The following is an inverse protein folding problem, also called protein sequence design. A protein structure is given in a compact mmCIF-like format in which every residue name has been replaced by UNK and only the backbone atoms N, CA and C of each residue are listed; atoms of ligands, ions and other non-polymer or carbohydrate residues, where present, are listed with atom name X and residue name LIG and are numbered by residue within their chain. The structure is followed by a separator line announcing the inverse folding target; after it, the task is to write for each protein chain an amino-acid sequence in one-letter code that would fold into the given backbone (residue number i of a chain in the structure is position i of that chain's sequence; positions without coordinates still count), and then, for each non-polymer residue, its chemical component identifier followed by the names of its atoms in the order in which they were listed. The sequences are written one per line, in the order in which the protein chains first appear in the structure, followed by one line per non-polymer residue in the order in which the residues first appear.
data_IF_643618475368
#
_entry.id   IF_643618475368
#
_cell.length_a   1.000
_cell.length_b   1.000
_cell.length_c   1.000
_cell.angle_alpha   90.00
_cell.angle_beta   90.00
_cell.angle_gamma   90.00
#
_symmetry.space_group_name_H-M   'P 1'
#
loop_
_entity.id
_entity.type
_entity.pdbx_description
1 polymer ?
#
# COMPACT_ATOMS: atom_id res chain seq x y z
N UNK A 1 -4.04 -20.59 -17.08
CA UNK A 1 -3.85 -20.88 -18.59
C UNK A 1 -3.25 -19.36 -18.70
N UNK A 2 -2.17 -19.69 -19.17
CA UNK A 2 -1.08 -18.65 -19.73
C UNK A 2 -1.31 -18.46 -21.19
N UNK A 3 -1.30 -17.03 -21.46
CA UNK A 3 -2.03 -17.12 -23.23
C UNK A 3 -0.64 -16.37 -23.12
N UNK A 4 0.60 -16.49 -24.35
CA UNK A 4 1.38 -15.62 -24.95
C UNK A 4 0.62 -14.64 -25.51
N UNK A 5 0.71 -13.19 -25.17
CA UNK A 5 0.75 -12.02 -26.15
C UNK A 5 1.64 -12.23 -27.00
N UNK A 6 1.06 -11.88 -28.87
CA UNK A 6 2.64 -11.77 -29.59
C UNK A 6 2.54 -10.36 -29.82
N UNK A 7 2.56 -9.38 -29.16
CA UNK A 7 2.17 -8.25 -29.66
C UNK A 7 3.12 -7.23 -28.74
N UNK A 8 4.43 -6.48 -29.67
CA UNK A 8 5.72 -5.96 -29.78
C UNK A 8 6.53 -6.38 -28.67
N UNK A 9 7.55 -7.07 -28.82
CA UNK A 9 8.80 -7.38 -27.81
C UNK A 9 9.09 -6.05 -28.14
N UNK A 10 9.58 -5.21 -27.34
CA UNK A 10 10.65 -4.45 -26.76
C UNK A 10 11.81 -5.79 -26.66
N UNK A 11 13.12 -4.91 -27.23
CA UNK A 11 14.11 -5.72 -27.27
C UNK A 11 14.63 -5.69 -25.85
N UNK A 12 14.39 -4.93 -25.20
CA UNK A 12 15.23 -4.57 -24.34
C UNK A 12 14.91 -5.57 -22.85
N UNK A 13 13.33 -5.52 -22.59
CA UNK A 13 12.56 -6.13 -21.74
C UNK A 13 11.69 -7.37 -22.12
N UNK A 14 11.85 -8.21 -22.59
CA UNK A 14 10.99 -9.67 -22.79
C UNK A 14 10.05 -9.92 -21.22
N UNK A 15 9.09 -9.00 -21.07
CA UNK A 15 7.82 -9.67 -19.84
C UNK A 15 7.02 -10.32 -20.71
N UNK A 16 6.61 -11.37 -19.99
CA UNK A 16 5.06 -12.24 -20.04
C UNK A 16 4.04 -11.40 -19.20
N UNK A 17 2.96 -10.84 -19.17
CA UNK A 17 1.67 -10.69 -18.75
C UNK A 17 1.20 -11.42 -18.08
N UNK A 18 0.84 -11.53 -16.90
CA UNK A 18 -0.16 -12.32 -16.35
C UNK A 18 -1.78 -11.41 -16.60
N UNK A 19 -2.67 -12.10 -17.56
CA UNK A 19 -3.93 -11.87 -18.12
C UNK A 19 -5.13 -12.13 -17.34
N UNK A 20 -4.36 -12.99 -15.80
CA UNK A 20 -5.66 -13.94 -14.84
C UNK A 20 -6.11 -12.44 -13.98
N UNK A 21 -5.24 -11.51 -13.76
CA UNK A 21 -5.75 -10.77 -13.07
C UNK A 21 -5.00 -10.69 -11.25
N UNK A 22 -4.20 -11.67 -11.85
CA UNK A 22 -3.78 -12.15 -9.95
C UNK A 22 -2.29 -11.53 -9.86
N UNK A 23 -1.60 -10.83 -10.86
CA UNK A 23 -0.35 -9.74 -10.69
C UNK A 23 0.16 -10.63 -10.60
N UNK A 24 0.52 -11.98 -11.21
CA UNK A 24 2.05 -12.35 -11.15
C UNK A 24 2.45 -12.34 -12.95
N UNK A 25 3.52 -11.39 -12.86
CA UNK A 25 4.00 -11.60 -14.47
C UNK A 25 5.39 -11.97 -14.13
N UNK A 26 5.49 -12.51 -15.70
CA UNK A 26 6.97 -13.34 -15.64
C UNK A 26 7.66 -12.80 -16.26
N UNK A 27 9.44 -12.53 -15.83
CA UNK A 27 10.34 -12.15 -16.52
C UNK A 27 11.30 -13.10 -17.27
N UNK A 28 11.56 -12.74 -18.25
CA UNK A 28 12.37 -13.78 -19.24
C UNK A 28 13.39 -13.13 -19.13
N UNK A 29 14.53 -13.95 -17.85
CA UNK A 29 15.99 -13.17 -17.36
C UNK A 29 16.77 -13.18 -18.67
N UNK A 30 17.60 -11.92 -18.83
CA UNK A 30 18.29 -12.11 -19.89
C UNK A 30 19.00 -13.61 -20.05
N UNK A 31 19.11 -13.88 -21.27
CA UNK A 31 20.24 -14.60 -21.61
C UNK A 31 21.87 -14.57 -21.12
N UNK A 32 21.99 -15.08 -20.17
CA UNK A 32 23.56 -15.42 -19.72
C UNK A 32 24.20 -16.49 -20.93
N UNK A 33 24.58 -15.66 -21.57
CA UNK A 33 26.12 -16.46 -22.61
C UNK A 33 26.99 -17.63 -21.52
N UNK A 34 26.21 -18.71 -21.38
CA UNK A 34 27.12 -20.02 -20.71
C UNK A 34 26.67 -21.31 -19.91
N UNK A 35 25.03 -21.13 -19.91
CA UNK A 35 24.83 -22.15 -18.95
C UNK A 35 23.14 -22.56 -19.65
N UNK A 36 23.28 -23.46 -20.53
CA UNK A 36 22.24 -24.48 -20.73
C UNK A 36 20.90 -24.64 -19.72
N UNK A 37 20.97 -23.87 -18.83
CA UNK A 37 19.72 -24.38 -18.21
C UNK A 37 18.87 -23.04 -18.49
N UNK A 38 17.31 -23.23 -19.04
CA UNK A 38 16.40 -22.71 -19.19
C UNK A 38 15.67 -22.40 -17.89
N UNK A 39 16.21 -21.41 -16.84
CA UNK A 39 15.57 -21.22 -15.53
C UNK A 39 14.40 -20.83 -16.10
N UNK A 40 13.11 -20.94 -16.05
CA UNK A 40 11.84 -20.05 -15.79
C UNK A 40 11.41 -19.73 -13.96
N UNK A 41 12.74 -18.73 -13.88
CA UNK A 41 11.89 -18.01 -12.97
C UNK A 41 10.70 -17.71 -12.68
N UNK A 42 9.76 -18.41 -11.70
CA UNK A 42 8.99 -17.34 -11.19
C UNK A 42 9.42 -16.10 -10.24
N UNK A 43 9.36 -14.99 -11.08
CA UNK A 43 9.64 -14.00 -10.47
C UNK A 43 8.64 -14.13 -9.68
N UNK A 44 8.55 -13.97 -8.34
CA UNK A 44 7.81 -13.84 -7.14
C UNK A 44 8.23 -11.93 -7.13
N UNK A 45 7.59 -11.17 -7.46
CA UNK A 45 8.12 -9.72 -7.35
C UNK A 45 8.89 -9.40 -5.92
N UNK A 46 10.77 -9.09 -6.51
CA UNK A 46 11.78 -9.28 -5.42
C UNK A 46 11.12 -8.49 -4.07
N UNK A 47 11.49 -8.32 -3.15
CA UNK A 47 11.07 -7.75 -2.07
C UNK A 47 11.39 -6.25 -2.27
N UNK A 48 12.10 -5.61 -2.83
CA UNK A 48 12.35 -4.48 -3.26
C UNK A 48 11.48 -3.76 -4.21
N UNK A 49 10.80 -4.67 -4.92
CA UNK A 49 9.60 -4.30 -5.88
C UNK A 49 8.65 -3.74 -5.37
N UNK A 50 8.08 -4.45 -4.24
CA UNK A 50 6.99 -4.29 -3.14
C UNK A 50 7.38 -2.97 -2.59
N UNK A 51 8.45 -3.37 -1.64
CA UNK A 51 8.86 -2.23 -1.12
C UNK A 51 8.80 -0.64 -1.05
N UNK A 52 8.60 -0.32 -2.71
CA UNK A 52 8.26 0.93 -3.16
C UNK A 52 6.99 0.94 -3.63
N UNK A 53 6.00 -0.43 -3.80
CA UNK A 53 4.70 -0.32 -4.76
C UNK A 53 3.40 0.21 -3.51
N UNK A 54 3.59 0.19 -2.44
CA UNK A 54 2.59 1.26 -1.76
C UNK A 54 3.23 2.01 -0.83
N UNK A 55 2.35 3.40 -0.86
CA UNK A 55 3.01 4.48 0.47
C UNK A 55 1.70 4.63 0.97
N UNK A 56 2.17 5.40 2.18
CA UNK A 56 1.01 5.51 3.00
C UNK A 56 1.35 7.74 2.64
N UNK A 57 0.29 7.79 1.81
CA UNK A 57 0.73 9.06 1.06
C UNK A 57 0.06 10.17 2.28
N UNK A 58 -0.73 10.30 2.72
CA UNK A 58 -1.38 10.79 3.68
C UNK A 58 -1.99 10.22 5.04
N UNK A 59 -1.75 11.21 6.20
CA UNK A 59 -2.03 10.81 7.71
C UNK A 59 -3.03 11.82 8.74
N UNK A 60 -4.33 11.36 8.59
CA UNK A 60 -5.06 12.48 9.30
C UNK A 60 -4.75 12.38 11.42
N UNK A 61 -3.60 12.47 11.93
CA UNK A 61 -3.53 11.86 13.28
C UNK A 61 -4.30 12.95 13.98
N UNK A 62 -4.87 14.14 14.06
CA UNK A 62 -5.32 15.17 14.65
C UNK A 62 -6.67 16.02 14.02
N UNK A 63 -7.59 14.84 13.95
CA UNK A 63 -9.19 15.52 13.53
C UNK A 63 -9.36 16.75 14.00
N UNK A 64 -9.85 17.64 13.72
CA UNK A 64 -10.72 18.93 14.82
C UNK A 64 -12.30 18.46 15.33
N UNK A 65 -11.64 18.61 16.30
CA UNK A 65 -12.55 18.49 17.66
C UNK A 65 -12.51 17.08 18.03
N UNK A 66 -13.20 16.38 18.49
CA UNK A 66 -12.69 14.87 18.78
C UNK A 66 -12.08 13.83 17.84
N UNK A 67 -11.55 13.41 18.55
CA UNK A 67 -10.61 12.37 17.18
C UNK A 67 -11.06 10.85 16.99
N UNK A 68 -12.09 10.56 18.05
CA UNK A 68 -12.88 9.30 17.92
C UNK A 68 -13.73 9.16 16.40
N UNK A 69 -13.48 8.22 15.68
CA UNK A 69 -14.03 8.00 14.36
C UNK A 69 -13.59 8.89 13.21
N UNK A 70 -12.77 9.45 13.47
CA UNK A 70 -12.07 10.56 11.96
C UNK A 70 -10.93 10.67 11.91
N UNK A 71 -10.10 9.88 12.40
CA UNK A 71 -8.98 9.27 11.87
C UNK A 71 -8.83 8.64 11.14
N UNK A 72 -7.75 8.97 9.83
CA UNK A 72 -7.96 8.24 8.30
C UNK A 72 -6.81 8.17 7.52
N UNK A 73 -5.92 7.43 6.86
CA UNK A 73 -5.19 7.00 6.37
C UNK A 73 -5.44 7.16 5.25
N UNK A 74 -4.40 7.53 3.77
CA UNK A 74 -4.56 6.91 2.51
C UNK A 74 -3.30 6.53 1.91
N UNK A 75 -3.19 5.47 1.10
CA UNK A 75 -2.59 4.38 0.51
C UNK A 75 -2.37 4.73 -0.58
N UNK A 76 -1.87 5.38 -1.25
CA UNK A 76 -1.17 5.59 -2.60
C UNK A 76 -0.88 3.98 -3.42
N UNK A 77 -1.27 3.54 -4.84
CA UNK A 77 -0.21 2.01 -5.57
C UNK A 77 0.79 2.74 -6.30
N UNK A 78 1.49 2.80 -6.11
CA UNK A 78 2.69 3.69 -7.30
C UNK A 78 2.64 2.62 -8.04
N UNK A 79 2.52 1.48 -8.10
CA UNK A 79 2.76 0.02 -9.42
C UNK A 79 1.86 0.28 -10.22
N UNK A 80 1.89 -0.22 -11.71
CA UNK A 80 1.10 -0.26 -12.81
C UNK A 80 0.39 -0.93 -12.89
N UNK A 81 -0.30 -2.22 -11.63
CA UNK A 81 -1.30 -2.84 -11.62
C UNK A 81 -1.74 -2.39 -10.42
N UNK A 82 -2.61 -3.46 -10.42
CA UNK A 82 -4.08 -3.24 -9.01
C UNK A 82 -2.89 -4.66 -8.21
N UNK A 83 -3.36 -3.54 -6.96
CA UNK A 83 -2.76 -4.29 -5.67
C UNK A 83 -3.79 -4.54 -4.45
N UNK A 84 -4.03 -6.26 -4.47
CA UNK A 84 -4.93 -6.58 -3.59
C UNK A 84 -4.65 -6.93 -1.87
N UNK A 85 -5.07 -5.53 -0.78
CA UNK A 85 -4.56 -5.46 0.36
C UNK A 85 -5.07 -7.00 0.98
N UNK A 86 -5.63 -7.71 0.91
CA UNK A 86 -6.45 -8.77 1.87
C UNK A 86 -4.86 -9.48 2.37
N UNK A 87 -5.01 -9.80 3.94
CA UNK A 87 -4.11 -10.02 4.77
C UNK A 87 -2.87 -9.20 4.86
N UNK A 88 -2.79 -8.01 4.31
CA UNK A 88 -2.21 -7.09 4.85
C UNK A 88 -2.53 -6.20 5.86
N UNK A 89 -1.44 -5.56 6.20
CA UNK A 89 -1.63 -5.34 7.50
C UNK A 89 -1.50 -3.80 7.73
N UNK A 90 -2.10 -2.48 8.43
CA UNK A 90 -1.65 -1.37 8.80
C UNK A 90 -1.41 -1.94 10.18
N UNK A 91 -0.35 -1.00 11.26
CA UNK A 91 0.06 -1.31 12.38
C UNK A 91 0.46 -0.14 12.66
N UNK A 92 -0.02 0.64 14.16
CA UNK A 92 0.62 1.37 14.97
C UNK A 92 1.52 1.22 15.61
N UNK A 93 1.85 1.98 16.63
CA UNK A 93 3.04 2.15 17.93
C UNK A 93 2.78 1.06 18.99
N UNK A 94 1.54 1.24 19.16
CA UNK A 94 1.24 0.13 20.25
C UNK A 94 1.21 -1.29 20.15
N UNK A 95 1.09 -1.94 21.24
CA UNK A 95 1.59 -3.69 21.14
C UNK A 95 0.49 -4.52 20.22
N UNK A 96 -1.05 -3.38 20.52
CA UNK A 96 -1.90 -4.13 20.18
C UNK A 96 -2.45 -3.87 18.67
N UNK A 97 -2.00 -2.68 18.45
CA UNK A 97 -2.29 -1.55 17.34
C UNK A 97 -2.15 -2.60 15.89
N UNK A 98 -2.92 -3.44 15.22
CA UNK A 98 -2.87 -3.54 14.14
C UNK A 98 -4.20 -3.80 14.06
N UNK A 99 -4.37 -3.60 12.61
CA UNK A 99 -5.80 -3.94 10.94
C UNK A 99 -5.56 -4.85 10.40
N UNK A 100 -6.21 -6.09 10.45
CA UNK A 100 -5.89 -7.01 8.53
C UNK A 100 -6.53 -7.38 7.93
N UNK A 101 -6.31 -6.58 6.78
CA UNK A 101 -7.44 -5.96 5.87
C UNK A 101 -8.43 -7.37 5.55
N UNK A 102 -9.03 -7.52 5.55
CA UNK A 102 -10.79 -8.48 5.57
C UNK A 102 -12.00 -7.54 5.43
N UNK A 103 -12.70 -7.91 4.62
CA UNK A 103 -12.36 -8.10 3.42
C UNK A 103 -11.16 -7.21 2.74
N UNK A 104 -11.29 -7.92 1.12
CA UNK A 104 -10.17 -7.60 0.22
C UNK A 104 -10.66 -6.06 -0.16
N UNK A 105 -9.21 -4.98 -0.11
CA UNK A 105 -9.19 -3.94 -0.84
C UNK A 105 -8.41 -3.61 -2.38
N UNK A 106 -9.20 -3.80 -3.24
CA UNK A 106 -8.17 -3.21 -4.17
C UNK A 106 -8.09 -1.75 -4.85
N UNK A 107 -6.19 -1.43 -4.93
CA UNK A 107 -5.67 -0.11 -4.61
C UNK A 107 -5.61 -0.32 -6.34
N UNK A 108 -6.13 0.38 -7.22
CA UNK A 108 -6.08 0.05 -8.79
C UNK A 108 -4.56 0.75 -9.25
N UNK A 109 -4.18 0.63 -10.67
CA UNK A 109 -2.92 0.93 -10.70
C UNK A 109 -2.91 2.61 -10.62
N UNK A 110 -1.62 3.32 -9.67
CA UNK A 110 -1.61 4.98 -9.85
C UNK A 110 -2.69 5.38 -8.70
N UNK A 111 -3.68 4.64 -8.04
CA UNK A 111 -5.10 4.62 -7.29
C UNK A 111 -4.31 4.99 -5.74
N UNK A 112 -5.51 6.02 -5.38
CA UNK A 112 -5.71 6.15 -3.82
C UNK A 112 -6.78 5.19 -3.04
N UNK A 113 -6.72 4.97 -2.23
CA UNK A 113 -7.61 4.82 -1.28
C UNK A 113 -7.55 5.26 0.17
N UNK A 114 -8.79 5.44 0.29
CA UNK A 114 -8.79 6.17 1.66
C UNK A 114 -9.47 5.50 2.70
N UNK A 115 -8.36 5.03 3.53
CA UNK A 115 -8.71 4.55 5.08
C UNK A 115 -9.28 5.28 6.30
N UNK A 116 -10.30 5.13 6.53
CA UNK A 116 -11.37 5.55 7.96
C UNK A 116 -11.52 4.71 9.45
N UNK A 117 -11.77 5.46 9.79
CA UNK A 117 -11.95 5.00 11.67
C UNK A 117 -13.87 4.31 11.31
N UNK A 118 -14.05 5.60 10.86
CA UNK A 118 -15.76 5.21 11.22
C UNK A 118 -16.45 5.29 9.48
N UNK A 119 -17.57 4.58 9.11
CA UNK A 119 -18.12 4.42 8.02
C UNK A 119 -19.04 5.90 7.86
N UNK A 120 -19.70 6.30 9.12
CA UNK A 120 -20.77 7.35 9.00
C UNK A 120 -20.25 8.25 9.10
N UNK A 121 -20.43 9.30 7.97
CA UNK A 121 -20.03 10.18 7.32
C UNK A 121 -20.17 11.62 8.70
N UNK A 122 -21.49 11.45 9.64
CA UNK A 122 -22.07 12.34 10.89
C UNK A 122 -20.73 12.01 11.84
N UNK A 123 -20.02 10.34 11.88
CA UNK A 123 -19.06 10.91 12.75
C UNK A 123 -17.88 10.79 12.70
N UNK A 124 -17.33 10.76 11.41
CA UNK A 124 -15.74 11.00 10.86
C UNK A 124 -15.31 11.67 10.44
N UNK A 125 -16.31 13.11 10.30
CA UNK A 125 -16.50 14.51 9.71
C UNK A 125 -16.50 14.42 8.31
N UNK A 126 -17.58 14.05 7.88
CA UNK A 126 -18.09 14.28 6.41
C UNK A 126 -16.95 13.44 5.21
N UNK A 127 -16.24 12.77 5.29
CA UNK A 127 -15.92 11.95 4.37
C UNK A 127 -16.20 10.57 4.14
N UNK A 128 -16.20 9.82 2.75
CA UNK A 128 -16.47 8.64 2.72
C UNK A 128 -15.55 7.74 2.28
N UNK A 129 -14.91 6.80 3.49
CA UNK A 129 -13.79 6.00 3.35
C UNK A 129 -13.53 4.65 2.22
N UNK A 130 -12.97 4.30 1.62
CA UNK A 130 -13.21 2.92 0.69
C UNK A 130 -12.86 1.92 1.30
N UNK A 131 -12.26 2.16 2.50
CA UNK A 131 -12.31 0.98 3.69
C UNK A 131 -12.62 1.21 5.00
N UNK A 132 -13.02 1.00 6.29
CA UNK A 132 -13.40 0.76 7.43
C UNK A 132 -12.26 0.02 8.39
N UNK A 133 -11.32 0.40 8.88
CA UNK A 133 -10.80 -0.24 9.84
C UNK A 133 -10.97 -0.30 11.55
N UNK A 134 -11.86 0.68 11.38
CA UNK A 134 -12.43 0.48 13.05
C UNK A 134 -11.16 1.65 13.85
N UNK A 135 -12.00 0.71 15.73
CA UNK A 135 -10.88 1.42 16.76
C UNK A 135 -9.43 0.06 16.94
N UNK A 136 -9.24 -0.42 15.69
CA UNK A 136 -7.84 -1.58 15.64
C UNK A 136 -6.64 -0.73 15.57
N UNK A 137 -6.57 0.50 15.01
CA UNK A 137 -5.03 1.46 15.20
C UNK A 137 -5.82 2.46 15.84
N UNK A 138 -4.84 3.59 16.60
CA UNK A 138 -5.23 5.20 16.72
C UNK A 138 -3.98 5.88 16.48
N UNK A 139 -4.45 6.60 15.68
CA UNK A 139 -3.34 7.64 15.12
C UNK A 139 -3.05 8.84 16.60
N UNK A 140 -1.36 8.72 17.00
CA UNK A 140 -1.00 9.45 18.09
C UNK A 140 -1.48 10.71 17.78
N UNK A 141 -1.65 12.07 18.23
CA UNK A 141 -1.54 13.17 18.12
C UNK A 141 -0.22 13.83 18.52
N UNK A 142 0.69 12.92 19.70
CA UNK A 142 2.66 13.12 19.79
C UNK A 142 2.60 12.55 18.56
N UNK A 143 2.76 11.74 18.08
CA UNK A 143 4.04 11.11 17.12
C UNK A 143 3.41 9.33 17.12
N UNK A 144 3.88 8.86 16.33
CA UNK A 144 3.44 7.17 15.34
C UNK A 144 4.38 6.78 14.56
N UNK A 145 4.44 5.80 15.27
CA UNK A 145 5.07 4.73 13.72
C UNK A 145 4.36 3.85 13.47
N UNK A 146 3.98 4.19 12.11
CA UNK A 146 2.61 3.88 10.98
C UNK A 146 2.95 2.54 10.13
N UNK A 147 3.33 1.71 10.13
CA UNK A 147 3.59 0.49 8.96
C UNK A 147 2.51 0.00 8.35
N UNK A 148 2.95 -0.27 7.19
CA UNK A 148 2.18 -1.22 6.24
C UNK A 148 2.87 -2.04 6.06
N UNK A 149 2.54 -3.42 6.14
CA UNK A 149 2.87 -5.11 5.94
C UNK A 149 2.29 -5.59 5.01
N UNK A 150 2.98 -6.46 4.68
CA UNK A 150 2.56 -7.71 3.34
C UNK A 150 1.94 -8.57 4.55
N UNK A 151 1.39 -9.60 3.81
CA UNK A 151 0.50 -10.72 4.42
C UNK A 151 1.82 -11.56 4.95
N UNK A 152 3.15 -11.64 4.87
CA UNK A 152 4.46 -12.45 5.29
C UNK A 152 5.06 -11.36 6.70
N UNK A 153 4.30 -10.52 6.93
CA UNK A 153 5.15 -9.26 7.90
C UNK A 153 5.89 -8.81 7.50
N UNK A 154 6.20 -8.28 6.39
CA UNK A 154 7.67 -7.59 6.23
C UNK A 154 7.05 -6.12 5.82
N UNK A 155 7.75 -5.39 6.34
CA UNK A 155 7.36 -3.59 6.42
C UNK A 155 7.79 -3.27 4.89
N UNK A 156 6.13 -2.65 4.21
CA UNK A 156 6.65 -2.39 2.87
C UNK A 156 6.48 -0.81 2.83
N UNK A 157 6.23 -0.03 3.78
CA UNK A 157 6.46 1.46 3.80
C UNK A 157 6.28 1.44 5.23
N UNK A 158 6.50 2.67 6.26
CA UNK A 158 6.92 3.86 7.06
C UNK A 158 6.85 4.84 7.45
N UNK A 159 5.40 5.23 7.83
CA UNK A 159 5.77 6.63 8.64
C UNK A 159 6.11 6.84 9.80
N UNK A 160 7.15 7.21 9.93
CA UNK A 160 7.66 7.85 11.67
C UNK A 160 7.59 9.43 12.05
N UNK A 161 6.79 9.76 12.86
CA UNK A 161 6.30 11.60 12.57
C UNK A 161 6.02 11.53 13.96
N UNK A 162 6.43 12.64 14.57
CA UNK A 162 6.35 13.12 16.09
C UNK A 162 5.98 14.31 16.36
N UNK A 163 5.81 15.11 17.33
CA UNK A 163 4.94 16.45 17.59
C UNK A 163 5.81 17.43 17.55
N UNK A 164 6.89 17.28 16.39
CA UNK A 164 7.63 18.46 15.71
C UNK A 164 6.78 18.82 14.29
N UNK A 165 6.77 17.49 13.76
CA UNK A 165 6.20 17.67 12.49
C UNK A 165 4.95 18.80 12.60
N UNK A 166 4.75 19.29 11.00
CA UNK A 166 3.75 20.51 10.84
C UNK A 166 2.46 20.29 11.34
N UNK A 167 2.18 19.40 11.96
CA UNK A 167 0.27 19.15 11.49
C UNK A 167 -0.17 19.47 12.81
N UNK A 168 -1.65 20.42 12.58
CA UNK A 168 -2.21 21.09 13.79
C UNK A 168 -3.77 20.04 13.77
N UNK A 169 -4.64 20.54 14.86
CA UNK A 169 -5.90 19.85 14.85
C UNK A 169 -6.71 20.27 13.55
N UNK A 170 -6.78 19.28 13.12
CA UNK A 170 -7.81 19.51 11.56
C UNK A 170 -6.93 19.45 10.31
N UNK A 171 -5.61 19.74 10.55
CA UNK A 171 -4.12 19.40 9.37
C UNK A 171 -4.01 17.85 9.04
N UNK A 172 -3.98 17.57 7.82
CA UNK A 172 -3.63 16.39 7.86
C UNK A 172 -1.91 16.45 7.51
N UNK A 173 -0.92 15.49 7.36
CA UNK A 173 0.39 14.81 6.92
C UNK A 173 0.41 14.52 5.32
N UNK A 174 0.83 15.00 4.19
CA UNK A 174 0.72 14.08 3.24
C UNK A 174 2.13 14.49 2.88
N UNK A 175 2.77 13.51 1.86
CA UNK A 175 3.94 12.96 1.40
C UNK A 175 3.99 13.89 0.18
N UNK A 176 5.00 14.80 -0.11
CA UNK A 176 4.80 16.06 -0.62
C UNK A 176 5.10 15.28 -2.30
N UNK A 177 5.76 14.04 -2.05
CA UNK A 177 6.23 13.76 -3.56
C UNK A 177 6.23 11.90 -3.29
N UNK A 178 4.96 11.34 -3.63
CA UNK A 178 4.63 10.21 -3.32
C UNK A 178 5.68 9.10 -4.42
N UNK A 179 6.18 9.92 -5.34
CA UNK A 179 7.17 8.95 -6.39
C UNK A 179 8.20 8.68 -6.03
N UNK A 180 9.04 9.38 -4.92
CA UNK A 180 10.25 9.56 -4.42
C UNK A 180 10.85 9.38 -3.11
N UNK A 181 9.64 8.54 -2.63
CA UNK A 181 10.12 7.77 -0.87
C UNK A 181 10.93 6.64 -1.03
#
# INVERSE_FOLDING_TARGET
YWRMNEGSFDENFPALYDISGNGYHMHIAEHYEGSNTSAFGLDVPQRSDIENALVINEVMPNPQGSDGGKEWIEIHNRWFTPVHLKNWSIQGSGSNESHTFDPDLEIGSGGYSLLGQDSDELINGGYTPDYTYGNTVSLSNFGENLRLNDPLGNVVDEVDFDDTFPFGSGTSMELIRPDYD
#
